data_IF_938800071319
#
_entry.id   IF_938800071319
#
_cell.length_a   1.000
_cell.length_b   1.000
_cell.length_c   1.000
_cell.angle_alpha   90.00
_cell.angle_beta   90.00
_cell.angle_gamma   90.00
#
_symmetry.space_group_name_H-M   'P 1'
#
loop_
_entity.id
_entity.type
_entity.pdbx_description
1 polymer ?
#
# COMPACT_ATOMS: atom_id res chain seq x y z
N UNK A 1 12.67 -31.97 -13.19
CA UNK A 1 12.38 -32.06 -14.36
C UNK A 1 11.71 -30.50 -14.66
N UNK A 2 11.74 -29.78 -15.34
CA UNK A 2 11.13 -28.60 -15.87
C UNK A 2 10.15 -28.85 -16.72
N UNK A 3 8.75 -28.23 -16.00
CA UNK A 3 7.80 -28.49 -16.95
C UNK A 3 7.79 -27.08 -18.16
N UNK A 4 7.86 -27.28 -19.49
CA UNK A 4 7.48 -26.47 -20.43
C UNK A 4 5.99 -26.35 -20.91
N UNK A 5 5.63 -25.04 -20.45
CA UNK A 5 4.50 -25.21 -21.62
C UNK A 5 4.89 -23.95 -22.44
N UNK A 6 4.59 -24.66 -24.00
CA UNK A 6 4.55 -23.90 -24.91
C UNK A 6 3.07 -24.13 -25.39
N UNK A 7 2.64 -22.32 -25.60
CA UNK A 7 1.78 -21.96 -25.98
C UNK A 7 2.75 -21.06 -26.90
N UNK A 8 1.57 -21.26 -28.34
CA UNK A 8 2.02 -20.11 -29.68
C UNK A 8 3.79 -19.24 -29.66
N UNK A 9 4.46 -19.97 -29.40
CA UNK A 9 5.78 -19.57 -29.89
C UNK A 9 6.71 -19.30 -29.10
N UNK A 10 6.23 -18.77 -27.63
CA UNK A 10 6.76 -18.47 -26.60
C UNK A 10 6.68 -18.94 -25.90
N UNK A 11 8.38 -19.21 -24.65
CA UNK A 11 8.96 -20.66 -24.00
C UNK A 11 8.85 -19.79 -22.91
N UNK A 12 7.70 -19.89 -21.66
CA UNK A 12 7.69 -19.04 -20.44
C UNK A 12 8.54 -19.90 -19.29
N UNK A 13 9.53 -19.96 -19.00
CA UNK A 13 10.30 -20.37 -18.39
C UNK A 13 9.58 -20.15 -17.16
N UNK A 14 8.83 -20.93 -16.30
CA UNK A 14 8.24 -21.51 -14.95
C UNK A 14 9.29 -21.77 -14.22
N UNK A 15 9.57 -21.27 -13.69
CA UNK A 15 10.63 -21.40 -12.30
C UNK A 15 9.74 -21.20 -11.12
N UNK A 16 9.41 -22.27 -10.67
CA UNK A 16 8.54 -22.29 -9.36
C UNK A 16 6.93 -22.52 -9.54
N UNK A 17 5.65 -22.52 -8.09
CA UNK A 17 4.53 -22.89 -8.39
C UNK A 17 4.15 -21.10 -8.71
N UNK A 18 3.30 -20.80 -9.87
CA UNK A 18 2.70 -19.75 -10.37
C UNK A 18 1.31 -18.99 -8.99
N UNK A 19 1.41 -18.00 -9.03
CA UNK A 19 1.11 -17.51 -7.62
C UNK A 19 -0.38 -17.31 -8.41
N UNK A 20 -0.55 -16.32 -9.70
CA UNK A 20 -1.51 -16.14 -10.28
C UNK A 20 -1.54 -14.69 -10.70
N UNK A 21 -2.02 -13.59 -11.31
CA UNK A 21 -2.38 -12.39 -11.56
C UNK A 21 -2.50 -11.57 -10.40
N UNK A 22 -1.96 -10.03 -10.23
CA UNK A 22 -1.99 -9.58 -9.24
C UNK A 22 -4.30 -8.98 -9.01
N UNK A 23 -4.48 -9.23 -8.31
CA UNK A 23 -6.19 -8.88 -8.06
C UNK A 23 -6.84 -9.95 -7.99
N UNK A 24 -6.26 -11.22 -8.27
CA UNK A 24 -6.74 -12.23 -8.65
C UNK A 24 -7.11 -13.32 -6.85
N UNK A 25 -8.45 -13.33 -6.18
CA UNK A 25 -9.00 -13.79 -5.53
C UNK A 25 -8.36 -15.52 -5.59
N UNK A 26 -7.42 -15.62 -4.46
CA UNK A 26 -6.74 -16.73 -4.43
C UNK A 26 -7.35 -18.13 -3.82
N UNK A 27 -8.41 -17.98 -3.14
CA UNK A 27 -9.22 -18.70 -2.39
C UNK A 27 -10.62 -18.61 -2.14
N UNK A 28 -11.56 -19.90 -2.05
CA UNK A 28 -13.11 -20.22 -1.82
C UNK A 28 -13.33 -20.13 -0.83
N UNK A 29 -12.64 -19.48 0.19
CA UNK A 29 -13.15 -19.23 1.62
C UNK A 29 -13.98 -18.02 1.91
N UNK A 30 -14.63 -17.58 3.34
CA UNK A 30 -14.82 -16.63 3.50
C UNK A 30 -14.05 -15.17 2.90
N UNK A 31 -15.31 -14.56 2.26
CA UNK A 31 -14.25 -13.60 1.24
C UNK A 31 -15.79 -11.93 1.52
N UNK A 32 -14.83 -11.12 1.49
CA UNK A 32 -16.13 -9.60 1.58
C UNK A 32 -15.74 -8.61 0.44
N UNK A 33 -16.69 -8.91 -0.85
CA UNK A 33 -15.85 -7.91 -1.89
C UNK A 33 -17.46 -6.96 -1.76
N UNK A 34 -16.95 -5.72 -1.98
CA UNK A 34 -17.48 -4.61 -1.83
C UNK A 34 -17.49 -4.15 -3.51
N UNK A 35 -18.23 -3.51 -4.18
CA UNK A 35 -18.31 -2.70 -5.58
C UNK A 35 -19.09 -1.51 -5.12
N UNK A 36 -17.88 -0.41 -5.45
CA UNK A 36 -18.90 0.96 -5.08
C UNK A 36 -17.64 1.94 -6.41
N UNK A 37 -18.59 3.34 -6.37
CA UNK A 37 -17.41 4.19 -7.50
C UNK A 37 -16.09 4.38 -7.25
N UNK A 38 -15.27 4.61 -8.31
CA UNK A 38 -13.82 4.87 -8.14
C UNK A 38 -13.87 6.20 -7.79
N UNK A 39 -13.43 7.08 -7.25
CA UNK A 39 -12.88 8.25 -6.54
C UNK A 39 -11.58 8.67 -6.92
N UNK A 40 -11.26 10.07 -7.48
CA UNK A 40 -9.93 10.17 -7.98
C UNK A 40 -9.62 10.44 -9.13
N UNK A 41 -8.72 10.91 -10.01
CA UNK A 41 -8.20 10.89 -10.98
C UNK A 41 -7.57 10.27 -12.05
N UNK A 42 -7.01 8.99 -10.84
CA UNK A 42 -5.92 8.05 -11.27
C UNK A 42 -6.85 6.56 -10.94
N UNK A 43 -6.53 5.54 -12.09
CA UNK A 43 -6.78 4.74 -12.49
C UNK A 43 -6.37 3.26 -10.70
N UNK A 44 -7.14 2.48 -10.85
CA UNK A 44 -7.20 1.77 -9.75
C UNK A 44 -6.40 0.46 -10.20
N UNK A 45 -5.43 0.05 -10.20
CA UNK A 45 -4.41 -1.57 -11.02
C UNK A 45 -5.43 -2.33 -9.89
N UNK A 46 -5.57 -3.85 -11.02
CA UNK A 46 -5.68 -5.09 -10.10
C UNK A 46 -4.20 -5.39 -9.02
N UNK A 47 -5.06 -5.33 -7.88
CA UNK A 47 -3.53 -6.02 -6.90
C UNK A 47 -3.54 -4.63 -6.05
N UNK A 48 -3.87 -3.84 -6.48
CA UNK A 48 -3.56 -2.35 -5.73
C UNK A 48 -4.41 -2.18 -4.36
N UNK A 49 -3.91 -1.37 -2.93
CA UNK A 49 -4.96 -0.83 -2.25
C UNK A 49 -5.31 0.09 -2.84
N UNK A 50 -6.68 0.02 -1.94
CA UNK A 50 -7.54 1.30 -1.84
C UNK A 50 -8.01 1.64 -0.70
N UNK A 51 -8.64 2.97 -0.64
CA UNK A 51 -8.71 3.11 0.84
C UNK A 51 -11.03 3.62 0.14
N UNK A 52 -11.29 3.51 1.37
CA UNK A 52 -12.58 3.70 1.31
C UNK A 52 -12.76 5.33 1.89
N UNK A 53 -13.05 6.25 1.58
CA UNK A 53 -13.56 7.74 1.82
C UNK A 53 -14.71 8.11 1.88
N UNK A 54 -15.39 8.23 2.62
CA UNK A 54 -16.74 9.21 2.93
C UNK A 54 -16.82 10.11 2.01
N UNK A 55 -18.03 10.15 1.02
CA UNK A 55 -18.58 11.33 0.90
C UNK A 55 -20.56 11.06 1.45
N UNK A 56 -21.12 12.02 0.87
CA UNK A 56 -22.31 12.35 0.80
C UNK A 56 -23.57 11.45 0.32
N UNK A 57 -22.95 10.74 -0.38
CA UNK A 57 -23.60 9.52 -1.44
C UNK A 57 -23.24 8.17 -0.42
N UNK A 58 -22.37 8.18 0.28
CA UNK A 58 -22.00 6.38 1.00
C UNK A 58 -20.99 5.86 0.83
N UNK A 59 -20.12 6.68 0.40
CA UNK A 59 -18.15 6.70 0.29
C UNK A 59 -18.50 5.73 -0.81
N UNK A 60 -16.84 6.05 -1.27
CA UNK A 60 -16.42 5.18 -2.48
C UNK A 60 -14.65 4.88 -2.55
N UNK A 61 -14.58 4.38 -3.03
CA UNK A 61 -13.46 3.39 -3.52
C UNK A 61 -12.35 4.79 -3.75
N UNK A 62 -10.75 5.30 -3.67
CA UNK A 62 -10.36 6.03 -3.79
C UNK A 62 -8.71 5.16 -4.47
N UNK A 63 -7.64 5.31 -5.19
CA UNK A 63 -6.76 4.84 -5.23
C UNK A 63 -5.75 5.14 -3.94
N UNK A 64 -4.96 4.33 -3.24
CA UNK A 64 -4.10 4.71 -2.09
C UNK A 64 -3.14 5.84 -3.00
N UNK A 65 -2.69 5.92 -3.64
CA UNK A 65 -1.86 7.16 -4.68
C UNK A 65 -2.45 8.62 -4.72
N UNK A 66 -3.55 8.59 -4.84
CA UNK A 66 -4.67 9.48 -4.77
C UNK A 66 -4.83 9.85 -3.61
N UNK A 67 -5.09 9.16 -2.83
CA UNK A 67 -5.41 8.82 -1.06
C UNK A 67 -3.61 9.85 -0.43
N UNK A 68 -2.87 9.60 -0.78
CA UNK A 68 -1.68 9.77 -0.79
C UNK A 68 -1.12 10.74 -1.15
N UNK A 69 -1.61 11.47 -2.65
CA UNK A 69 -1.08 12.99 -2.82
C UNK A 69 -1.99 14.10 -2.13
N UNK A 70 -2.42 13.80 -0.90
CA UNK A 70 -3.02 14.74 0.09
C UNK A 70 -1.70 14.56 1.04
N UNK A 71 -0.70 15.72 1.29
CA UNK A 71 0.10 15.19 2.56
C UNK A 71 -1.27 15.34 4.26
N UNK A 72 -2.03 15.67 3.64
CA UNK A 72 -3.00 16.04 4.88
C UNK A 72 -3.64 14.79 5.30
N UNK A 73 -3.59 13.43 4.34
CA UNK A 73 -4.58 12.36 4.37
C UNK A 73 -3.15 11.06 5.17
N UNK A 74 -2.39 11.39 5.06
CA UNK A 74 -0.88 11.11 5.95
C UNK A 74 -1.21 10.44 7.51
N UNK A 75 -1.61 11.54 7.86
CA UNK A 75 -1.91 11.35 9.27
C UNK A 75 -3.66 10.28 9.67
N UNK A 76 -4.89 10.73 8.30
CA UNK A 76 -5.46 9.98 8.08
C UNK A 76 -5.26 8.57 8.26
N UNK A 77 -4.21 8.26 7.32
CA UNK A 77 -3.72 6.85 6.96
C UNK A 77 -3.00 5.92 8.32
N UNK A 78 -2.55 6.89 8.78
CA UNK A 78 -2.19 6.35 10.71
C UNK A 78 -3.40 6.28 11.54
N UNK A 79 -4.75 7.34 11.22
CA UNK A 79 -5.66 6.71 11.58
C UNK A 79 -6.18 6.14 11.33
N UNK A 80 -6.61 5.76 9.58
CA UNK A 80 -6.59 4.34 9.09
C UNK A 80 -6.30 3.13 9.59
N UNK A 81 -5.22 3.45 9.83
CA UNK A 81 -4.29 2.37 10.64
C UNK A 81 -4.93 2.09 12.12
N UNK A 82 -4.96 2.98 12.47
CA UNK A 82 -5.45 2.84 14.12
C UNK A 82 -6.97 2.54 14.39
N UNK A 83 -7.82 3.10 13.38
CA UNK A 83 -9.13 3.31 13.52
C UNK A 83 -9.74 2.16 13.03
N UNK A 84 -10.68 1.24 13.31
CA UNK A 84 -11.41 -0.12 13.04
C UNK A 84 -12.38 0.18 12.06
N UNK A 85 -12.99 1.77 11.62
CA UNK A 85 -14.04 2.64 11.37
C UNK A 85 -13.40 3.13 10.18
N UNK A 86 -12.19 2.66 9.79
CA UNK A 86 -11.82 2.76 8.43
C UNK A 86 -11.61 1.72 7.60
N UNK A 87 -12.39 1.34 6.07
CA UNK A 87 -12.02 0.14 5.36
C UNK A 87 -10.86 0.57 4.45
N UNK A 88 -9.99 -0.04 4.15
CA UNK A 88 -8.93 -0.57 3.36
C UNK A 88 -9.04 -1.95 2.66
N UNK A 89 -8.78 -2.22 1.23
CA UNK A 89 -8.94 -3.17 1.05
C UNK A 89 -7.90 -3.28 -0.43
N UNK A 90 -8.01 -4.49 -1.19
CA UNK A 90 -7.16 -4.70 -2.14
C UNK A 90 -8.09 -5.13 -3.51
N UNK A 91 -8.13 -4.26 -4.83
CA UNK A 91 -8.72 -3.94 -5.99
C UNK A 91 -8.74 -5.44 -6.69
N UNK A 92 -9.71 -6.08 -6.51
CA UNK A 92 -9.98 -7.33 -7.34
C UNK A 92 -10.24 -7.55 -9.29
N UNK A 93 -9.32 -8.51 -9.51
CA UNK A 93 -9.29 -8.88 -10.88
C UNK A 93 -10.77 -9.19 -11.32
N UNK A 94 -11.03 -8.09 -12.69
CA UNK A 94 -12.28 -8.96 -13.06
C UNK A 94 -12.26 -8.66 -14.62
N UNK A 95 -12.72 -9.61 -15.23
CA UNK A 95 -12.67 -10.26 -16.15
C UNK A 95 -13.81 -9.12 -16.99
N UNK A 96 -13.53 -7.98 -17.45
CA UNK A 96 -14.06 -7.15 -18.10
C UNK A 96 -14.36 -7.62 -19.41
N UNK A 97 -16.01 -8.37 -19.66
CA UNK A 97 -16.36 -8.91 -21.46
C UNK A 97 -16.45 -7.57 -21.87
N UNK A 98 -15.74 -7.00 -22.70
CA UNK A 98 -16.59 -6.15 -24.07
C UNK A 98 -17.27 -6.43 -24.69
N UNK A 99 -18.35 -5.91 -24.67
CA UNK A 99 -19.39 -6.63 -25.66
C UNK A 99 -19.25 -5.88 -27.20
N UNK A 100 -18.63 -5.21 -27.30
CA UNK A 100 -17.76 -4.69 -28.40
C UNK A 100 -16.91 -4.06 -27.97
N UNK A 101 -15.98 -4.30 -29.05
CA UNK A 101 -14.52 -3.75 -29.20
C UNK A 101 -14.50 -2.50 -30.00
N UNK A 102 -14.00 -1.45 -29.50
CA UNK A 102 -14.48 -0.17 -30.26
C UNK A 102 -13.33 -0.32 -31.70
N UNK A 103 -13.38 0.31 -33.22
CA UNK A 103 -12.94 0.07 -34.19
C UNK A 103 -10.98 0.38 -34.04
N UNK A 104 -10.74 -0.66 -34.19
CA UNK A 104 -9.01 -0.52 -34.15
C UNK A 104 -8.28 -1.57 -32.66
N UNK A 105 -9.28 -2.30 -32.02
CA UNK A 105 -8.66 -2.59 -31.20
C UNK A 105 -8.30 -4.38 -31.29
N UNK A 106 -7.21 -4.59 -31.31
CA UNK A 106 -7.21 -6.04 -31.05
C UNK A 106 -7.26 -7.01 -29.93
N UNK A 107 -8.63 -7.68 -30.55
CA UNK A 107 -8.50 -8.62 -29.35
C UNK A 107 -7.98 -9.45 -27.92
N UNK A 108 -7.85 -8.92 -27.23
CA UNK A 108 -6.89 -8.90 -26.15
C UNK A 108 -5.72 -7.99 -25.57
N UNK A 109 -5.35 -6.82 -26.34
CA UNK A 109 -5.17 -5.61 -25.80
C UNK A 109 -6.17 -5.34 -25.12
N UNK A 110 -7.19 -5.46 -25.13
CA UNK A 110 -8.55 -4.30 -24.42
C UNK A 110 -8.32 -5.39 -22.61
N UNK A 111 -7.82 -6.19 -22.49
CA UNK A 111 -7.89 -6.20 -20.83
C UNK A 111 -7.02 -5.47 -20.14
N UNK A 112 -7.50 -4.44 -20.09
CA UNK A 112 -7.05 -2.95 -18.68
C UNK A 112 -7.08 -3.40 -17.74
N UNK A 113 -5.72 -3.55 -17.24
CA UNK A 113 -5.70 -3.92 -15.88
C UNK A 113 -5.78 -3.27 -14.54
N UNK A 114 -7.07 -2.34 -14.95
CA UNK A 114 -7.28 -1.29 -13.77
C UNK A 114 -8.55 -1.61 -13.95
N UNK A 115 -9.04 -0.39 -13.25
CA UNK A 115 -10.63 0.52 -12.94
C UNK A 115 -10.60 1.89 -13.50
N UNK A 116 -11.17 2.55 -14.32
CA UNK A 116 -10.92 3.95 -14.73
C UNK A 116 -11.41 4.99 -13.49
N UNK A 117 -11.34 6.39 -13.52
CA UNK A 117 -11.95 7.41 -12.79
C UNK A 117 -13.04 6.89 -12.96
N UNK A 118 -14.29 7.05 -12.33
CA UNK A 118 -15.32 7.22 -11.87
C UNK A 118 -16.34 5.47 -12.29
N UNK A 119 -15.64 4.47 -12.77
CA UNK A 119 -16.05 3.00 -12.86
C UNK A 119 -16.51 2.67 -11.47
N UNK A 120 -17.37 1.69 -11.53
CA UNK A 120 -17.63 0.44 -10.24
C UNK A 120 -16.59 -0.01 -9.86
N UNK A 121 -15.62 -0.08 -8.69
CA UNK A 121 -14.54 -1.02 -8.34
C UNK A 121 -14.75 -1.86 -7.25
N UNK A 122 -14.41 -3.34 -8.07
CA UNK A 122 -14.62 -4.06 -6.89
C UNK A 122 -13.19 -4.41 -5.68
N UNK A 123 -13.57 -3.73 -4.62
CA UNK A 123 -12.54 -4.31 -3.58
C UNK A 123 -12.98 -5.69 -2.79
N UNK A 124 -11.88 -6.33 -2.47
CA UNK A 124 -11.56 -7.37 -1.24
C UNK A 124 -11.17 -6.32 -0.32
N UNK A 125 -12.46 -6.64 0.74
CA UNK A 125 -12.31 -6.10 2.78
C UNK A 125 -11.66 -7.44 3.49
N UNK A 126 -11.89 -8.33 3.11
CA UNK A 126 -11.35 -9.68 3.61
C UNK A 126 -11.72 -10.99 2.67
N UNK A 127 -10.49 -11.76 3.15
CA UNK A 127 -9.96 -12.89 2.09
C UNK A 127 -8.83 -12.90 1.80
N UNK A 128 -8.69 -13.78 0.53
CA UNK A 128 -7.35 -13.31 0.49
C UNK A 128 -7.09 -13.66 -1.30
N UNK A 129 -6.30 -12.67 -1.40
CA UNK A 129 -5.85 -12.19 -2.92
C UNK A 129 -4.08 -12.25 -2.85
N UNK A 130 -3.82 -12.14 -4.71
CA UNK A 130 -2.72 -12.40 -5.20
C UNK A 130 -2.20 -10.80 -5.38
N UNK A 131 -1.22 -10.12 -4.91
CA UNK A 131 -0.75 -8.99 -5.07
C UNK A 131 0.96 -8.96 -5.43
N UNK A 132 0.80 -7.70 -6.41
CA UNK A 132 2.65 -7.34 -6.82
C UNK A 132 3.51 -6.62 -6.05
N UNK A 133 4.91 -7.38 -5.74
CA UNK A 133 5.24 -7.30 -4.69
C UNK A 133 6.68 -7.02 -4.97
N UNK A 134 6.80 -5.49 -5.14
CA UNK A 134 8.06 -5.00 -5.93
C UNK A 134 9.56 -4.83 -5.18
N UNK A 135 9.20 -4.90 -3.45
CA UNK A 135 10.37 -4.75 -2.40
C UNK A 135 9.90 -6.29 -1.27
N UNK A 136 11.06 -6.57 -1.44
CA UNK A 136 11.60 -7.66 -0.05
C UNK A 136 10.77 -9.07 -0.41
N UNK A 137 10.99 -9.83 0.71
CA UNK A 137 10.42 -11.49 0.95
C UNK A 137 9.78 -11.74 1.24
N UNK A 138 8.21 -11.92 1.32
CA UNK A 138 7.40 -12.46 1.92
C UNK A 138 7.94 -13.17 3.14
N UNK A 139 7.21 -13.48 4.00
CA UNK A 139 7.57 -14.32 5.42
C UNK A 139 5.69 -14.89 5.53
N UNK A 140 5.32 -16.50 5.57
CA UNK A 140 4.28 -16.39 6.14
C UNK A 140 3.56 -16.12 7.15
N UNK A 141 2.63 -15.11 7.09
CA UNK A 141 2.16 -14.73 8.53
C UNK A 141 2.84 -13.27 8.72
N UNK A 142 3.28 -13.52 8.12
CA UNK A 142 4.30 -11.76 8.57
C UNK A 142 3.79 -10.60 7.64
N UNK A 143 3.72 -9.67 8.32
CA UNK A 143 2.54 -8.09 8.09
C UNK A 143 3.16 -7.53 6.57
N UNK A 144 2.11 -6.86 5.93
CA UNK A 144 2.25 -6.18 4.63
C UNK A 144 2.40 -4.76 4.78
N UNK A 145 3.25 -4.47 4.10
CA UNK A 145 3.76 -3.04 4.13
C UNK A 145 3.31 -2.29 2.88
N UNK A 146 2.73 -1.00 3.62
CA UNK A 146 2.31 0.06 2.09
C UNK A 146 3.36 1.47 2.43
N UNK A 147 3.83 1.80 1.29
CA UNK A 147 4.80 2.48 0.93
C UNK A 147 4.03 3.93 0.44
N UNK A 148 4.95 4.91 1.82
CA UNK A 148 4.52 6.03 1.75
C UNK A 148 5.23 7.66 1.02
N UNK A 149 6.80 6.94 1.20
CA UNK A 149 7.34 7.80 0.15
C UNK A 149 8.16 7.55 -0.44
N UNK A 150 7.84 8.05 -1.70
CA UNK A 150 9.13 7.22 -2.80
C UNK A 150 10.46 7.04 -2.16
N UNK A 151 11.63 6.45 -3.08
CA UNK A 151 12.55 6.22 -2.46
C UNK A 151 13.57 6.04 -3.81
N UNK A 152 14.26 6.74 -4.72
CA UNK A 152 14.68 6.38 -5.58
C UNK A 152 16.57 5.47 -5.88
N UNK A 153 16.34 5.40 -4.47
CA UNK A 153 17.48 4.19 -4.31
C UNK A 153 16.99 2.85 -3.82
N UNK A 154 15.52 2.73 -3.77
CA UNK A 154 14.75 1.50 -4.02
C UNK A 154 13.98 1.25 -5.53
N UNK A 155 14.77 0.44 -6.07
CA UNK A 155 14.47 0.27 -7.73
C UNK A 155 12.95 -0.30 -7.63
N UNK A 156 11.79 -0.10 -8.37
CA UNK A 156 11.13 -0.71 -8.55
C UNK A 156 9.98 -0.45 -7.67
N UNK A 157 10.34 0.38 -6.65
CA UNK A 157 8.97 0.47 -5.83
C UNK A 157 8.39 2.09 -6.00
N UNK A 158 6.76 2.45 -5.65
CA UNK A 158 6.49 3.81 -5.78
C UNK A 158 5.44 3.81 -4.79
N UNK A 159 5.38 5.25 -4.54
CA UNK A 159 4.21 5.15 -3.57
C UNK A 159 3.10 4.52 -3.41
N UNK A 160 2.69 4.12 -2.66
CA UNK A 160 0.94 3.22 -2.54
C UNK A 160 1.30 1.94 -3.09
N UNK A 161 2.86 0.74 -3.06
CA UNK A 161 2.95 -0.30 -3.49
C UNK A 161 3.09 -1.24 -2.17
N UNK A 162 2.52 -2.08 -2.58
CA UNK A 162 2.44 -3.18 -0.84
C UNK A 162 4.00 -4.15 -0.89
N UNK A 163 4.91 -4.12 0.22
CA UNK A 163 6.13 -4.54 0.82
C UNK A 163 6.16 -5.38 1.06
N UNK A 164 7.24 -6.41 1.40
CA UNK A 164 7.57 -7.60 2.39
C UNK A 164 8.17 -6.92 3.36
N UNK A 165 8.84 -6.23 2.24
CA UNK A 165 10.06 -5.65 4.50
C UNK A 165 9.54 -3.92 4.67
N UNK A 166 10.07 -3.37 5.60
CA UNK A 166 9.68 -2.21 6.07
C UNK A 166 11.20 -1.79 5.70
N UNK A 167 10.65 -0.07 5.00
CA UNK A 167 11.99 0.77 4.92
C UNK A 167 12.27 1.74 5.64
N UNK A 168 13.06 1.45 6.49
CA UNK A 168 13.87 2.11 7.90
C UNK A 168 15.23 3.09 6.78
N UNK A 169 14.73 4.86 6.79
CA UNK A 169 15.91 5.30 5.81
C UNK A 169 16.73 6.16 6.40
N UNK A 170 16.30 6.19 8.19
CA UNK A 170 17.40 7.40 9.16
C UNK A 170 16.80 6.25 10.82
N UNK A 171 18.26 6.45 11.27
CA UNK A 171 17.65 6.09 12.69
C UNK A 171 18.44 7.19 13.11
N UNK A 172 18.17 8.47 13.46
CA UNK A 172 18.73 9.59 14.37
C UNK A 172 18.09 10.38 15.70
N UNK A 173 19.93 10.41 16.03
CA UNK A 173 18.98 11.30 17.43
C UNK A 173 18.57 12.84 17.37
N UNK A 174 17.19 12.85 18.05
CA UNK A 174 16.63 14.28 18.03
C UNK A 174 16.29 14.74 19.17
N UNK A 175 16.26 16.47 19.53
CA UNK A 175 15.76 17.01 20.30
C UNK A 175 14.35 17.35 20.38
N UNK A 176 13.42 17.85 21.15
CA UNK A 176 12.56 18.73 21.35
C UNK A 176 12.50 18.49 22.91
N UNK A 177 11.60 20.38 23.21
CA UNK A 177 11.37 20.59 24.27
C UNK A 177 9.97 20.17 25.04
N UNK A 178 8.80 20.21 23.85
CA UNK A 178 8.00 20.30 23.48
C UNK A 178 6.96 21.07 22.60
N UNK A 179 6.34 19.80 21.79
CA UNK A 179 6.19 20.72 20.23
C UNK A 179 5.91 19.81 19.39
N UNK A 180 5.62 20.45 17.88
CA UNK A 180 5.55 19.96 16.65
C UNK A 180 6.68 20.62 16.26
N UNK A 181 8.09 20.87 16.33
CA UNK A 181 9.51 21.47 16.38
C UNK A 181 10.39 20.25 16.82
N UNK A 182 10.87 19.14 15.89
CA UNK A 182 11.71 18.49 16.24
C UNK A 182 13.20 19.03 15.90
N UNK A 183 14.07 18.50 16.13
CA UNK A 183 15.68 19.18 15.82
C UNK A 183 16.37 17.87 15.26
N UNK A 184 16.54 16.96 14.16
CA UNK A 184 17.20 15.68 13.98
C UNK A 184 18.50 15.92 14.15
N UNK A 185 19.66 15.71 14.61
CA UNK A 185 21.49 15.71 14.58
C UNK A 185 21.30 15.72 12.90
N UNK A 186 21.02 15.41 12.32
CA UNK A 186 21.28 15.22 10.77
C UNK A 186 19.96 15.16 9.80
N UNK A 187 19.68 16.09 8.56
CA UNK A 187 18.60 16.33 8.31
C UNK A 187 18.73 15.62 6.77
N UNK A 188 19.84 14.55 6.32
CA UNK A 188 19.86 13.74 4.99
C UNK A 188 18.77 12.65 5.42
N UNK A 189 18.04 12.31 3.71
CA UNK A 189 17.25 11.30 3.90
C UNK A 189 15.84 11.17 4.35
N UNK A 190 15.65 12.69 5.08
CA UNK A 190 14.30 12.76 5.67
C UNK A 190 13.31 13.73 4.99
N UNK A 191 12.44 13.50 4.71
CA UNK A 191 11.41 13.77 3.46
C UNK A 191 9.59 13.72 3.91
N UNK A 192 9.14 14.59 3.30
CA UNK A 192 7.87 15.20 4.36
C UNK A 192 6.93 13.63 3.59
N UNK A 193 5.94 13.62 4.93
CA UNK A 193 5.40 11.89 4.35
C UNK A 193 5.71 10.91 5.39
N UNK A 194 7.57 11.04 5.26
CA UNK A 194 7.78 9.37 6.25
C UNK A 194 7.39 9.98 7.92
N UNK A 195 6.83 8.36 8.49
CA UNK A 195 6.60 8.36 9.43
C UNK A 195 7.35 8.25 10.39
N UNK A 196 7.54 9.02 11.45
CA UNK A 196 8.32 9.02 12.88
C UNK A 196 7.91 8.60 13.43
N UNK A 197 8.90 7.66 14.54
CA UNK A 197 9.13 7.16 15.98
C UNK A 197 10.18 7.37 16.64
N UNK A 198 10.02 7.12 17.51
CA UNK A 198 10.73 7.32 18.97
C UNK A 198 10.95 5.96 19.82
N UNK A 199 12.03 5.52 19.84
CA UNK A 199 11.46 4.26 21.40
C UNK A 199 11.06 4.46 22.80
N UNK A 200 11.69 5.75 23.37
CA UNK A 200 10.77 6.18 24.11
C UNK A 200 9.25 6.37 24.34
N UNK A 201 8.62 6.50 22.87
CA UNK A 201 6.91 6.73 23.20
C UNK A 201 6.45 7.83 23.07
N UNK A 202 7.15 8.82 23.47
CA UNK A 202 7.14 10.17 23.54
C UNK A 202 6.42 10.94 22.08
N UNK A 203 6.96 10.32 20.94
CA UNK A 203 6.11 10.19 19.62
C UNK A 203 4.44 9.95 19.42
N UNK A 204 3.03 10.36 19.44
CA UNK A 204 2.46 9.88 19.24
C UNK A 204 2.15 8.68 17.76
N UNK A 205 2.00 7.74 18.06
CA UNK A 205 1.21 6.52 16.79
C UNK A 205 0.52 7.66 15.56
N UNK A 206 1.10 7.23 14.62
CA UNK A 206 0.85 7.39 13.40
C UNK A 206 1.51 8.95 12.81
N UNK A 207 2.08 9.59 13.44
CA UNK A 207 2.77 10.78 13.60
C UNK A 207 4.06 10.67 12.41
N UNK A 208 3.93 11.92 11.35
CA UNK A 208 4.34 12.12 10.17
C UNK A 208 5.07 13.40 9.99
N UNK A 209 6.22 13.74 8.71
CA UNK A 209 7.11 14.60 9.08
C UNK A 209 6.24 15.62 7.89
N UNK A 210 5.68 16.57 8.66
CA UNK A 210 4.45 17.33 7.80
C UNK A 210 5.69 18.81 6.92
N UNK A 211 6.65 18.90 7.70
CA UNK A 211 7.54 20.18 6.91
C UNK A 211 8.77 20.16 7.17
N UNK A 212 9.67 20.62 6.51
CA UNK A 212 11.22 20.41 6.52
C UNK A 212 11.78 21.68 6.53
N UNK A 213 12.58 21.99 7.43
CA UNK A 213 13.32 23.12 7.81
C UNK A 213 14.85 23.24 7.51
N UNK A 214 15.57 23.96 7.29
CA UNK A 214 17.24 24.37 7.47
C UNK A 214 17.45 23.23 8.40
N UNK A 215 17.11 23.20 9.61
CA UNK A 215 17.44 22.01 10.15
C UNK A 215 16.75 21.54 11.29
N UNK A 216 14.99 21.77 11.24
CA UNK A 216 14.38 21.37 11.75
C UNK A 216 13.40 20.26 11.28
N UNK A 217 12.79 19.73 11.50
CA UNK A 217 11.40 19.38 10.87
C UNK A 217 10.23 19.63 11.70
N UNK A 218 9.12 19.59 11.03
CA UNK A 218 8.24 19.80 11.74
C UNK A 218 7.08 18.37 11.43
N UNK A 219 6.27 18.52 13.02
CA UNK A 219 5.76 16.91 12.79
C UNK A 219 4.32 17.19 12.65
N UNK A 220 3.49 16.14 12.67
CA UNK A 220 2.13 16.33 12.60
C UNK A 220 1.14 16.43 13.54
N UNK A 221 1.91 15.94 14.87
CA UNK A 221 1.37 15.58 16.01
C UNK A 221 2.45 16.16 17.37
N UNK A 222 2.13 16.89 18.06
CA UNK A 222 3.29 17.41 18.98
C UNK A 222 3.55 16.07 20.26
N UNK A 223 5.00 16.29 20.16
CA UNK A 223 5.36 14.66 21.45
C UNK A 223 4.93 15.33 22.90
N UNK A 224 4.88 13.82 23.40
CA UNK A 224 3.80 14.25 24.81
C UNK A 224 4.63 14.36 26.09
N UNK A 225 6.05 14.66 25.78
CA UNK A 225 7.48 14.83 26.49
C UNK A 225 8.21 15.33 25.83
N UNK A 226 9.09 16.14 26.57
CA UNK A 226 10.78 16.10 26.01
C UNK A 226 11.32 15.03 24.89
N UNK A 227 11.45 15.24 23.96
CA UNK A 227 12.16 14.13 23.13
C UNK A 227 13.67 14.47 23.47
N UNK A 228 14.40 13.56 23.71
CA UNK A 228 15.67 13.02 23.98
C UNK A 228 16.24 12.04 23.50
N UNK A 229 16.66 11.49 22.16
CA UNK A 229 17.31 10.32 21.76
C UNK A 229 16.90 9.69 20.30
N UNK A 230 17.54 8.66 20.36
CA UNK A 230 16.74 7.73 19.19
C UNK A 230 15.21 8.38 18.35
N UNK A 231 15.42 8.59 16.91
CA UNK A 231 14.14 8.86 16.46
C UNK A 231 14.26 7.99 15.10
N UNK A 232 13.37 7.55 14.77
CA UNK A 232 13.39 6.20 13.12
C UNK A 232 12.39 7.13 12.00
N UNK A 233 12.77 7.01 11.04
CA UNK A 233 11.82 7.32 10.04
C UNK A 233 12.02 6.21 9.04
N UNK A 234 10.36 6.21 8.48
CA UNK A 234 10.61 4.90 7.54
C UNK A 234 9.51 5.36 6.74
N UNK A 235 9.97 5.27 5.61
CA UNK A 235 9.65 5.51 4.13
C UNK A 235 7.62 4.11 3.60
N UNK A 236 7.65 3.29 5.02
CA UNK A 236 6.87 2.36 4.51
C UNK A 236 5.76 2.50 5.95
N UNK A 237 4.52 1.88 6.28
CA UNK A 237 3.66 1.08 6.81
C UNK A 237 3.39 0.63 6.99
N UNK A 238 3.40 -1.04 8.07
CA UNK A 238 2.59 -2.02 8.50
C UNK A 238 1.18 -1.74 8.14
N UNK A 239 0.52 -2.36 7.27
CA UNK A 239 -1.51 -2.37 7.15
C UNK A 239 -1.26 -3.37 8.34
N UNK A 240 -2.15 -3.05 9.19
CA UNK A 240 -3.12 -4.27 10.29
C UNK A 240 -4.12 -4.85 9.28
N UNK A 241 -3.95 -6.24 9.66
CA UNK A 241 -5.09 -7.35 9.56
C UNK A 241 -4.39 -7.86 8.10
N UNK A 242 -3.32 -7.13 7.88
CA UNK A 242 -2.81 -7.66 6.02
C UNK A 242 -1.63 -8.41 6.65
N UNK A 243 -1.70 -9.60 6.35
CA UNK A 243 -0.48 -10.69 6.22
C UNK A 243 -0.18 -11.71 5.18
N UNK A 244 1.14 -11.91 5.11
CA UNK A 244 1.41 -12.72 3.66
C UNK A 244 0.75 -13.98 4.34
N UNK A 245 -0.05 -14.73 2.91
CA UNK A 245 -0.65 -16.23 3.39
C UNK A 245 0.57 -17.48 3.63
N UNK A 246 1.47 -16.94 2.25
CA UNK A 246 2.89 -17.60 1.60
C UNK A 246 3.47 -16.94 2.04
N UNK A 247 5.23 -17.84 2.41
CA UNK A 247 6.49 -16.99 2.30
C UNK A 247 7.20 -16.81 0.79
N UNK A 248 6.01 -17.01 -0.39
CA UNK A 248 6.31 -17.10 -1.16
C UNK A 248 5.94 -16.02 -2.29
N UNK A 249 7.23 -15.73 -3.11
CA UNK A 249 7.09 -14.89 -4.29
C UNK A 249 7.57 -15.63 -5.62
N UNK A 250 6.13 -15.53 -6.72
CA UNK A 250 6.54 -15.78 -7.60
C UNK A 250 7.87 -14.81 -8.88
N UNK A 251 7.91 -15.92 -9.75
CA UNK A 251 9.15 -15.24 -10.83
C UNK A 251 8.80 -13.88 -11.36
N UNK A 252 7.64 -13.16 -11.30
CA UNK A 252 6.82 -12.52 -11.89
C UNK A 252 6.75 -11.36 -10.89
N UNK A 253 7.17 -11.51 -9.55
CA UNK A 253 6.97 -10.47 -8.06
C UNK A 253 5.07 -10.81 -7.76
N UNK A 254 4.79 -11.71 -7.80
CA UNK A 254 3.25 -11.89 -7.40
C UNK A 254 3.79 -12.70 -6.01
N UNK A 255 3.00 -12.28 -4.94
CA UNK A 255 2.62 -12.75 -3.69
C UNK A 255 1.20 -13.11 -3.38
N UNK A 256 1.18 -14.02 -2.40
CA UNK A 256 -0.47 -13.99 -1.91
C UNK A 256 -0.68 -13.52 -0.12
N UNK A 257 -1.60 -12.77 -0.20
CA UNK A 257 -1.74 -11.95 1.29
C UNK A 257 -3.62 -12.42 1.54
N UNK A 258 -3.52 -12.30 2.72
CA UNK A 258 -5.04 -12.63 3.47
C UNK A 258 -5.14 -11.50 4.58
N UNK A 259 -6.47 -10.25 3.82
CA UNK A 259 -7.00 -9.87 4.74
C UNK A 259 -7.74 -10.57 6.26
N UNK A 260 -7.41 -10.28 7.32
CA UNK A 260 -7.94 -11.00 8.61
C UNK A 260 -9.50 -10.60 8.41
N UNK A 261 -9.81 -9.21 8.81
CA UNK A 261 -11.34 -8.76 8.69
C UNK A 261 -11.83 -7.50 8.45
N UNK A 262 -12.55 -7.44 8.19
CA UNK A 262 -12.81 -6.05 7.78
C UNK A 262 -13.19 -5.14 8.79
N UNK A 263 -12.39 -3.99 8.62
CA UNK A 263 -12.88 -2.84 8.97
C UNK A 263 -13.55 -1.88 8.85
N UNK A 264 -14.38 -1.34 9.38
CA UNK A 264 -15.67 -0.11 9.16
C UNK A 264 -16.69 -0.57 9.15
N UNK A 265 -17.25 -2.35 9.93
CA UNK A 265 -18.16 -2.86 10.26
C UNK A 265 -18.94 -2.20 12.01
#
# INVERSE_FOLDING_TARGET
>A
MANVFTSLGSTIPVTGPYVGFPGTVSRAGERVIVSRPLAGPSNLNFGDLAVLVGDSTGGKWQSIVDFLATVTNIPLLGGLIGNPGSALGIAVREVKTMLTYPAGQTPGLAQVGYYAAGEEADVLEVGSITVNMPVGTPIAGGPVYCRLVANSATTGSAVGDLEAAPEVVSNLTATDASGATVTPNNMTGIKVGQIITAASGVIPAGTYVSAIGASTITISQAVTAALTGAVTFSNTVALPDFVFRTGYLDGSGVAEITILRRRGA
#
